data_IF_776594995906
#
_entry.id   IF_776594995906
#
_cell.length_a   1.000
_cell.length_b   1.000
_cell.length_c   1.000
_cell.angle_alpha   90.00
_cell.angle_beta   90.00
_cell.angle_gamma   90.00
#
_symmetry.space_group_name_H-M   'P 1'
#
loop_
_entity.id
_entity.type
_entity.pdbx_description
1 polymer ?
#
# COMPACT_ATOMS: atom_id res chain seq x y z
N UNK A 1 -45.11 22.44 -20.53
CA UNK A 1 -43.99 21.77 -20.35
C UNK A 1 -43.88 21.67 -19.45
N UNK A 2 -43.56 20.64 -18.53
CA UNK A 2 -43.62 20.23 -16.75
C UNK A 2 -41.96 20.01 -16.98
N UNK A 3 -41.14 20.78 -16.40
CA UNK A 3 -41.08 20.75 -14.73
C UNK A 3 -39.69 19.01 -14.41
N UNK A 4 -38.90 19.72 -13.71
CA UNK A 4 -38.09 18.90 -13.09
C UNK A 4 -36.01 17.99 -13.47
N UNK A 5 -35.33 18.21 -12.77
CA UNK A 5 -34.33 18.42 -11.55
C UNK A 5 -34.38 17.37 -10.86
N UNK A 6 -32.88 17.15 -10.72
CA UNK A 6 -32.00 16.57 -9.74
C UNK A 6 -31.46 14.90 -9.91
N UNK A 7 -30.41 14.43 -9.69
CA UNK A 7 -29.41 13.52 -8.98
C UNK A 7 -28.82 12.37 -9.43
N UNK A 8 -27.53 12.30 -9.91
CA UNK A 8 -27.04 10.75 -9.51
C UNK A 8 -26.44 10.89 -8.41
N UNK A 9 -26.81 9.87 -7.70
CA UNK A 9 -26.58 8.82 -6.42
C UNK A 9 -25.56 8.15 -6.58
N UNK A 10 -24.06 8.72 -5.99
CA UNK A 10 -23.23 7.22 -5.67
C UNK A 10 -23.68 5.82 -5.57
N UNK A 11 -22.78 4.88 -5.52
CA UNK A 11 -23.01 3.94 -4.85
C UNK A 11 -21.76 2.99 -4.84
N UNK A 12 -21.58 3.03 -3.98
CA UNK A 12 -19.92 2.09 -3.97
C UNK A 12 -20.21 0.70 -3.48
N UNK A 13 -19.38 0.03 -4.52
CA UNK A 13 -19.54 -1.45 -4.35
C UNK A 13 -18.28 -2.03 -3.37
N UNK A 14 -18.38 -2.45 -2.29
CA UNK A 14 -18.04 -3.36 -1.32
C UNK A 14 -18.64 -4.46 -1.17
N UNK A 15 -18.41 -5.73 -1.88
CA UNK A 15 -18.61 -6.82 -1.92
C UNK A 15 -19.10 -7.38 -0.77
N UNK A 16 -20.24 -8.11 -1.05
CA UNK A 16 -20.34 -9.57 -0.08
C UNK A 16 -20.91 -10.53 -0.83
N UNK A 17 -20.93 -11.87 -0.60
CA UNK A 17 -20.51 -13.29 -1.15
C UNK A 17 -22.10 -13.73 -1.07
N UNK A 18 -21.97 -14.30 -1.81
CA UNK A 18 -22.44 -15.44 -2.02
C UNK A 18 -23.74 -15.88 -1.41
N UNK A 19 -25.00 -15.67 -2.33
CA UNK A 19 -26.37 -16.20 -1.59
C UNK A 19 -27.11 -17.15 -2.84
N UNK A 20 -26.97 -18.14 -2.77
CA UNK A 20 -27.48 -19.19 -3.98
C UNK A 20 -28.85 -19.69 -3.34
N UNK A 21 -30.10 -19.31 -4.25
CA UNK A 21 -31.13 -19.87 -4.47
C UNK A 21 -32.47 -18.94 -5.07
N UNK A 22 -32.52 -20.13 -5.76
CA UNK A 22 -33.92 -19.44 -6.70
C UNK A 22 -33.92 -20.20 -8.25
N UNK A 23 -33.75 -21.25 -8.59
CA UNK A 23 -34.17 -21.54 -10.02
C UNK A 23 -35.65 -20.08 -10.17
N UNK A 24 -35.05 -19.91 -11.52
CA UNK A 24 -36.43 -19.13 -12.71
C UNK A 24 -35.65 -19.71 -14.15
N UNK A 25 -36.76 -20.63 -14.76
CA UNK A 25 -36.89 -20.98 -15.95
C UNK A 25 -36.53 -19.99 -16.74
N UNK A 26 -36.07 -18.94 -17.16
CA UNK A 26 -36.11 -18.04 -18.52
C UNK A 26 -35.92 -18.48 -19.78
N UNK A 27 -36.37 -18.48 -20.44
CA UNK A 27 -36.04 -18.80 -21.70
C UNK A 27 -34.69 -18.55 -22.72
N UNK A 28 -34.19 -19.64 -23.17
CA UNK A 28 -33.03 -20.01 -23.73
C UNK A 28 -32.65 -18.48 -24.84
N UNK A 29 -32.14 -17.55 -23.98
CA UNK A 29 -31.41 -16.47 -24.73
C UNK A 29 -30.40 -16.90 -26.22
N UNK A 30 -30.41 -17.06 -27.10
CA UNK A 30 -29.57 -17.56 -28.29
C UNK A 30 -27.96 -17.12 -27.52
N UNK A 31 -27.09 -18.23 -27.14
CA UNK A 31 -26.07 -18.22 -27.06
C UNK A 31 -25.28 -17.19 -27.88
N UNK A 32 -24.92 -16.18 -27.72
CA UNK A 32 -24.14 -15.00 -28.63
C UNK A 32 -22.91 -16.28 -28.75
N UNK A 33 -22.47 -16.28 -29.82
CA UNK A 33 -21.19 -17.27 -30.54
C UNK A 33 -20.22 -16.21 -29.42
N UNK A 34 -19.75 -16.97 -28.27
CA UNK A 34 -18.29 -16.93 -28.03
C UNK A 34 -17.48 -16.51 -28.82
N UNK A 35 -16.70 -15.58 -29.54
CA UNK A 35 -15.32 -15.42 -30.46
C UNK A 35 -14.41 -16.61 -29.63
N UNK A 36 -14.16 -17.36 -30.47
CA UNK A 36 -13.72 -18.88 -30.36
C UNK A 36 -11.75 -18.17 -30.10
N UNK A 37 -11.67 -18.95 -28.55
CA UNK A 37 -10.64 -18.65 -27.56
C UNK A 37 -9.49 -18.83 -28.81
N UNK A 38 -8.11 -17.64 -28.74
CA UNK A 38 -7.51 -17.73 -30.00
C UNK A 38 -6.20 -18.58 -29.83
N UNK A 39 -5.57 -19.51 -30.53
CA UNK A 39 -4.72 -20.68 -30.89
C UNK A 39 -3.39 -19.90 -29.27
N UNK A 40 -3.35 -20.88 -28.31
CA UNK A 40 -1.97 -20.63 -27.63
C UNK A 40 -1.22 -21.19 -28.21
N UNK A 41 -0.12 -19.82 -27.84
CA UNK A 41 1.44 -20.74 -28.74
C UNK A 41 1.78 -21.69 -27.44
N UNK A 42 2.29 -22.82 -28.19
CA UNK A 42 2.47 -23.81 -27.27
C UNK A 42 3.88 -24.19 -26.66
N UNK A 43 4.39 -23.14 -27.61
CA UNK A 43 6.28 -22.93 -27.24
C UNK A 43 6.14 -21.67 -27.92
N UNK A 44 6.69 -20.53 -26.85
CA UNK A 44 6.66 -19.31 -27.05
C UNK A 44 8.10 -18.74 -27.27
N UNK A 45 9.09 -19.54 -26.47
CA UNK A 45 10.57 -19.17 -26.98
C UNK A 45 11.00 -19.71 -28.58
N UNK A 46 10.85 -20.58 -28.61
CA UNK A 46 10.65 -21.03 -30.11
C UNK A 46 9.44 -20.11 -31.41
N UNK A 47 8.78 -19.64 -31.06
CA UNK A 47 8.02 -18.47 -31.79
C UNK A 47 9.08 -17.43 -31.56
N UNK A 48 9.06 -16.99 -30.38
CA UNK A 48 10.34 -15.65 -30.68
C UNK A 48 11.39 -15.66 -31.12
N UNK A 49 11.94 -17.05 -31.39
CA UNK A 49 13.38 -17.53 -31.77
C UNK A 49 12.78 -17.07 -33.56
N UNK A 50 12.23 -17.68 -33.72
CA UNK A 50 11.32 -17.28 -35.55
C UNK A 50 11.26 -16.11 -36.10
N UNK A 51 10.57 -15.54 -34.33
CA UNK A 51 9.82 -14.02 -35.20
C UNK A 51 10.80 -13.00 -35.70
N UNK A 52 11.24 -12.81 -36.98
CA UNK A 52 12.08 -11.82 -37.85
C UNK A 52 11.82 -9.90 -36.83
N UNK A 53 11.09 -9.50 -36.04
CA UNK A 53 10.47 -8.28 -35.99
C UNK A 53 11.09 -8.21 -34.59
N UNK A 54 10.95 -9.86 -33.61
CA UNK A 54 11.62 -9.86 -32.23
C UNK A 54 13.04 -9.78 -32.28
N UNK A 55 13.35 -10.36 -33.30
CA UNK A 55 15.32 -10.44 -33.55
C UNK A 55 15.41 -9.39 -33.85
N UNK A 56 14.76 -8.27 -34.62
CA UNK A 56 15.43 -6.80 -34.92
C UNK A 56 15.16 -5.86 -34.10
N UNK A 57 14.00 -6.13 -33.02
CA UNK A 57 13.80 -4.94 -31.88
C UNK A 57 14.78 -5.13 -30.99
N UNK A 58 14.62 -4.09 -30.58
CA UNK A 58 15.86 -3.34 -28.73
C UNK A 58 14.98 -3.98 -28.50
N UNK A 59 15.19 -3.83 -26.76
CA UNK A 59 15.09 -4.68 -25.42
C UNK A 59 13.53 -4.33 -24.95
N UNK A 60 13.47 -3.48 -25.04
CA UNK A 60 12.15 -2.76 -25.20
C UNK A 60 10.85 -2.78 -25.81
N UNK A 61 11.50 -2.96 -27.62
CA UNK A 61 10.44 -3.77 -28.13
C UNK A 61 10.58 -5.36 -28.00
N UNK A 62 11.18 -6.13 -27.84
CA UNK A 62 10.95 -7.52 -27.71
C UNK A 62 10.10 -7.92 -26.33
N UNK A 63 10.09 -6.88 -25.33
CA UNK A 63 9.30 -6.89 -24.29
C UNK A 63 8.13 -6.56 -24.50
N UNK A 64 7.61 -5.77 -25.26
CA UNK A 64 6.56 -4.98 -26.40
C UNK A 64 5.90 -5.88 -27.32
N UNK A 65 6.92 -7.00 -27.91
CA UNK A 65 5.63 -7.90 -27.95
C UNK A 65 5.20 -8.92 -27.61
N UNK A 66 6.25 -9.64 -26.46
CA UNK A 66 5.60 -10.73 -25.65
C UNK A 66 4.49 -9.86 -24.86
N UNK A 67 4.26 -8.61 -24.45
CA UNK A 67 3.09 -7.71 -23.42
C UNK A 67 1.63 -8.13 -24.77
N UNK A 68 2.10 -8.08 -25.99
CA UNK A 68 1.06 -8.00 -27.26
C UNK A 68 0.43 -9.27 -27.74
N UNK A 69 1.75 -10.70 -27.75
CA UNK A 69 0.95 -11.67 -27.45
C UNK A 69 0.49 -12.25 -26.37
N UNK A 70 0.38 -11.71 -25.08
CA UNK A 70 -0.01 -11.72 -23.88
C UNK A 70 -1.30 -10.82 -24.36
N UNK A 71 -1.55 -9.49 -24.40
CA UNK A 71 -2.87 -9.06 -24.88
C UNK A 71 -3.77 -9.71 -25.54
N UNK A 72 -3.20 -10.20 -26.90
CA UNK A 72 -3.82 -11.24 -27.95
C UNK A 72 -4.59 -12.52 -27.64
N UNK A 73 -4.13 -12.60 -26.21
CA UNK A 73 -3.93 -14.06 -25.44
C UNK A 73 -3.59 -15.25 -26.36
N UNK A 74 -2.42 -15.33 -26.78
CA UNK A 74 -1.69 -15.93 -27.59
C UNK A 74 -0.79 -16.62 -26.37
N UNK A 75 -0.65 -16.19 -25.17
CA UNK A 75 0.14 -16.16 -24.56
C UNK A 75 0.01 -15.97 -23.12
N UNK A 76 -0.48 -16.71 -21.84
CA UNK A 76 -0.47 -16.93 -21.04
C UNK A 76 0.06 -15.33 -19.64
N UNK A 77 0.03 -14.45 -19.14
CA UNK A 77 0.60 -13.66 -17.97
C UNK A 77 1.82 -14.10 -17.52
N UNK A 78 1.72 -15.85 -16.78
CA UNK A 78 2.84 -16.12 -15.98
C UNK A 78 3.85 -16.60 -17.11
N UNK A 79 3.79 -16.61 -18.39
CA UNK A 79 4.90 -17.29 -19.27
C UNK A 79 5.43 -16.32 -19.62
N UNK A 80 4.14 -14.73 -20.20
CA UNK A 80 4.79 -13.42 -20.42
C UNK A 80 6.02 -12.67 -19.86
N UNK A 81 5.38 -12.94 -18.58
CA UNK A 81 6.24 -12.38 -17.34
C UNK A 81 7.76 -13.06 -17.24
N UNK A 82 7.77 -14.46 -17.41
CA UNK A 82 9.33 -15.17 -17.17
C UNK A 82 9.80 -15.15 -18.71
N UNK A 83 9.59 -14.79 -19.26
CA UNK A 83 9.90 -14.35 -20.61
C UNK A 83 10.66 -13.38 -20.80
N UNK A 84 10.19 -12.06 -20.46
CA UNK A 84 10.25 -10.50 -20.07
C UNK A 84 11.58 -10.78 -18.91
N UNK A 85 11.28 -11.47 -18.00
CA UNK A 85 12.23 -11.49 -16.73
C UNK A 85 14.00 -12.34 -17.47
N UNK A 86 13.23 -13.18 -18.28
CA UNK A 86 14.63 -13.28 -18.45
C UNK A 86 15.28 -13.47 -19.36
N UNK A 87 14.68 -12.46 -20.82
CA UNK A 87 15.57 -10.85 -21.63
C UNK A 87 16.05 -9.74 -21.08
N UNK A 88 15.53 -9.47 -19.79
CA UNK A 88 16.27 -8.30 -18.69
C UNK A 88 17.33 -8.98 -17.99
N UNK A 89 17.17 -10.58 -17.80
CA UNK A 89 18.34 -10.91 -16.82
C UNK A 89 19.54 -11.03 -17.86
N UNK A 90 19.10 -11.58 -19.11
CA UNK A 90 20.36 -12.06 -20.25
C UNK A 90 20.93 -10.32 -20.48
N UNK A 91 19.78 -9.37 -20.91
CA UNK A 91 20.39 -7.73 -21.11
C UNK A 91 21.50 -7.83 -19.97
N UNK A 92 21.40 -7.45 -18.56
CA UNK A 92 21.79 -6.99 -18.06
C UNK A 92 23.43 -8.02 -17.35
N UNK A 93 23.37 -9.09 -17.67
CA UNK A 93 24.69 -10.30 -17.91
C UNK A 93 25.32 -9.24 -18.83
N UNK A 94 25.18 -9.27 -20.76
CA UNK A 94 25.58 -8.56 -21.19
C UNK A 94 26.27 -7.36 -21.02
N UNK A 95 25.70 -6.82 -20.21
CA UNK A 95 25.81 -5.46 -20.16
C UNK A 95 26.65 -5.09 -18.63
N UNK A 96 27.72 -6.38 -18.19
CA UNK A 96 28.26 -6.00 -16.25
C UNK A 96 27.26 -5.84 -15.45
N UNK A 97 25.93 -5.72 -15.79
CA UNK A 97 25.15 -6.23 -14.53
C UNK A 97 24.63 -7.53 -14.08
N UNK A 98 25.14 -8.43 -14.07
CA UNK A 98 24.63 -9.34 -13.77
C UNK A 98 24.69 -9.52 -12.26
N UNK A 99 23.24 -9.81 -11.78
CA UNK A 99 22.92 -10.03 -10.34
C UNK A 99 24.24 -10.62 -9.32
N UNK A 100 24.39 -11.69 -10.05
CA UNK A 100 25.42 -12.62 -9.70
C UNK A 100 26.66 -11.90 -8.81
N UNK A 101 27.11 -11.09 -9.72
CA UNK A 101 28.55 -10.12 -9.03
C UNK A 101 28.44 -8.53 -8.97
N UNK A 102 27.62 -8.33 -9.82
CA UNK A 102 27.16 -6.98 -10.03
C UNK A 102 25.65 -6.45 -9.26
N UNK A 103 25.28 -6.91 -8.35
CA UNK A 103 23.89 -6.56 -7.79
C UNK A 103 22.91 -5.11 -7.61
N UNK A 104 24.01 -4.30 -7.29
CA UNK A 104 23.63 -2.91 -6.95
C UNK A 104 23.39 -2.21 -8.62
N UNK A 105 24.61 -2.70 -9.24
CA UNK A 105 24.28 -1.76 -10.66
C UNK A 105 22.92 -2.70 -11.23
N UNK A 106 22.73 -3.41 -11.00
CA UNK A 106 21.24 -3.93 -11.53
C UNK A 106 20.20 -3.93 -10.78
N UNK A 107 20.13 -3.68 -9.72
CA UNK A 107 18.51 -3.11 -9.01
C UNK A 107 18.73 -1.60 -9.61
N UNK A 108 19.71 -1.01 -9.38
CA UNK A 108 19.67 0.84 -9.87
C UNK A 108 19.11 0.94 -10.99
N UNK A 109 19.60 -0.17 -12.21
CA UNK A 109 19.06 -0.23 -13.44
C UNK A 109 17.48 -0.43 -13.66
N UNK A 110 16.65 -1.42 -13.06
CA UNK A 110 16.02 -1.76 -12.72
C UNK A 110 15.00 -0.48 -12.45
N UNK A 111 15.29 -0.25 -11.15
CA UNK A 111 14.92 0.64 -10.27
C UNK A 111 14.70 2.11 -11.41
N UNK A 112 15.78 2.54 -12.09
CA UNK A 112 15.39 3.69 -13.21
C UNK A 112 14.62 3.45 -13.89
N UNK A 113 14.23 2.41 -14.42
CA UNK A 113 13.26 2.06 -15.69
C UNK A 113 12.12 2.15 -14.97
N UNK A 114 11.68 1.55 -13.72
CA UNK A 114 10.47 1.84 -12.86
C UNK A 114 10.54 3.05 -12.53
N UNK A 115 11.00 3.95 -12.19
CA UNK A 115 10.66 5.43 -11.59
C UNK A 115 10.01 5.47 -12.77
N UNK A 116 10.26 5.93 -14.19
CA UNK A 116 9.79 6.80 -15.44
C UNK A 116 8.64 5.69 -15.71
N UNK A 117 7.84 5.96 -15.79
CA UNK A 117 6.32 5.63 -16.34
C UNK A 117 6.07 5.86 -17.76
N UNK A 118 6.81 6.98 -18.30
CA UNK A 118 6.89 7.19 -19.49
C UNK A 118 7.68 6.05 -20.36
N UNK A 119 8.96 5.71 -19.79
CA UNK A 119 9.60 4.87 -20.37
C UNK A 119 9.76 3.83 -21.04
N UNK A 120 10.15 3.29 -22.62
CA UNK A 120 9.45 2.29 -23.19
C UNK A 120 9.68 0.74 -22.32
N UNK A 121 10.54 1.00 -22.22
CA UNK A 121 10.61 -0.57 -21.18
C UNK A 121 10.12 -0.86 -20.00
N UNK A 122 9.54 0.32 -19.01
CA UNK A 122 8.35 0.59 -17.84
C UNK A 122 7.07 -0.03 -18.64
N UNK A 123 6.78 0.69 -19.73
CA UNK A 123 5.35 0.19 -20.38
C UNK A 123 5.44 -1.18 -20.94
N UNK A 124 6.50 -1.60 -21.47
CA UNK A 124 6.82 -2.63 -22.32
C UNK A 124 6.22 -3.83 -21.01
N UNK A 125 7.05 -3.64 -19.87
CA UNK A 125 6.64 -4.29 -18.87
C UNK A 125 5.37 -4.42 -17.76
N UNK A 126 4.66 -3.18 -17.93
CA UNK A 126 3.88 -2.74 -17.15
C UNK A 126 2.75 -3.67 -16.85
N UNK A 127 2.03 -4.04 -18.05
CA UNK A 127 1.25 -5.65 -17.77
C UNK A 127 1.19 -6.95 -17.76
N UNK A 128 2.87 -7.17 -17.29
CA UNK A 128 3.21 -8.67 -17.10
C UNK A 128 3.66 -7.97 -14.90
N UNK A 129 4.22 -6.72 -14.69
CA UNK A 129 4.71 -6.56 -14.25
C UNK A 129 6.36 -7.36 -13.95
N UNK A 130 6.62 -7.75 -14.62
CA UNK A 130 8.14 -7.66 -14.81
C UNK A 130 9.52 -7.13 -14.17
N UNK A 131 9.41 -6.17 -14.25
CA UNK A 131 10.16 -5.43 -13.26
C UNK A 131 10.44 -5.15 -12.41
N UNK A 132 9.13 -5.38 -11.84
CA UNK A 132 8.62 -5.26 -10.40
C UNK A 132 8.72 -6.41 -9.92
N UNK A 133 8.57 -7.54 -10.04
CA UNK A 133 9.21 -9.08 -10.34
C UNK A 133 10.61 -8.83 -9.98
N UNK A 134 11.60 -8.51 -10.56
CA UNK A 134 13.17 -8.17 -10.08
C UNK A 134 13.70 -7.38 -9.38
N UNK A 135 12.33 -6.25 -8.71
CA UNK A 135 12.83 -5.81 -7.92
C UNK A 135 12.33 -6.51 -6.19
N UNK A 136 11.03 -7.32 -6.70
CA UNK A 136 11.07 -7.98 -5.37
C UNK A 136 11.73 -9.21 -4.99
N UNK A 137 12.69 -9.22 -5.70
CA UNK A 137 13.25 -10.64 -6.36
C UNK A 137 14.59 -10.18 -5.18
N UNK A 138 15.70 -9.58 -6.07
CA UNK A 138 16.56 -8.57 -5.99
C UNK A 138 17.06 -7.29 -4.67
N UNK A 139 15.65 -6.66 -4.94
CA UNK A 139 16.21 -5.10 -4.18
C UNK A 139 16.52 -5.12 -3.00
N UNK A 140 15.38 -6.05 -1.67
CA UNK A 140 15.74 -6.49 -0.56
C UNK A 140 17.84 -6.86 -0.63
N UNK A 141 17.89 -7.64 -1.13
CA UNK A 141 19.36 -8.44 -1.78
C UNK A 141 20.10 -7.28 -1.65
N UNK A 142 20.11 -6.24 -1.87
CA UNK A 142 20.92 -5.01 -1.93
C UNK A 142 21.29 -4.40 -0.97
N UNK A 143 20.29 -4.26 -0.34
CA UNK A 143 20.05 -3.85 1.29
C UNK A 143 21.68 -4.55 1.92
N UNK A 144 21.45 -6.28 1.92
CA UNK A 144 22.66 -6.74 2.56
C UNK A 144 23.93 -6.40 2.05
N UNK A 145 24.39 -5.98 1.23
CA UNK A 145 25.83 -5.28 0.21
C UNK A 145 25.67 -3.40 0.44
N UNK A 146 24.73 -3.26 1.24
CA UNK A 146 24.44 -1.82 2.08
C UNK A 146 25.40 -1.32 2.93
N UNK A 147 26.54 -0.55 2.84
CA UNK A 147 27.18 -0.30 4.37
C UNK A 147 26.50 0.21 5.09
N UNK A 148 25.84 1.29 4.72
CA UNK A 148 25.37 2.25 5.60
C UNK A 148 23.72 1.26 6.43
N UNK A 149 23.28 0.51 5.95
CA UNK A 149 22.14 -0.18 6.38
C UNK A 149 22.66 -1.21 7.10
N UNK A 150 23.97 -2.19 7.10
CA UNK A 150 24.24 -2.78 7.39
C UNK A 150 25.21 -2.32 8.92
N UNK A 151 25.70 -1.41 9.11
CA UNK A 151 26.91 -0.37 9.94
C UNK A 151 26.02 0.41 10.55
N UNK A 152 24.95 1.24 10.25
CA UNK A 152 24.38 2.38 10.59
C UNK A 152 23.68 1.88 11.88
N UNK A 153 23.22 3.36 12.49
CA UNK A 153 22.34 3.01 13.88
C UNK A 153 20.80 3.06 13.07
N UNK A 154 19.88 2.87 13.98
CA UNK A 154 18.61 2.40 13.33
C UNK A 154 18.05 3.67 12.77
N UNK A 155 17.96 4.88 13.17
CA UNK A 155 17.87 6.00 12.43
C UNK A 155 18.28 5.66 10.95
N UNK A 156 20.10 5.67 10.67
CA UNK A 156 20.47 5.63 9.27
C UNK A 156 19.39 4.86 8.37
N UNK A 157 19.54 3.70 9.23
CA UNK A 157 18.91 2.62 8.75
C UNK A 157 18.08 2.68 7.64
N UNK A 158 16.75 3.67 8.27
CA UNK A 158 15.43 3.80 8.21
C UNK A 158 15.62 5.04 7.24
N UNK A 159 16.40 6.15 7.35
CA UNK A 159 16.43 6.94 5.70
C UNK A 159 17.23 6.13 4.85
N UNK A 160 18.38 5.07 5.24
CA UNK A 160 18.71 3.94 3.88
C UNK A 160 17.37 3.56 3.41
N UNK A 161 16.48 3.19 4.22
CA UNK A 161 15.48 2.43 3.13
C UNK A 161 14.46 3.39 2.22
N UNK A 162 14.09 4.83 3.18
CA UNK A 162 13.53 5.30 2.20
C UNK A 162 14.56 5.73 0.92
N UNK A 163 15.49 6.08 0.96
CA UNK A 163 16.41 6.50 -0.17
C UNK A 163 16.17 5.53 -0.83
N UNK A 164 16.16 4.33 -1.05
CA UNK A 164 16.05 3.06 -1.69
C UNK A 164 14.25 2.99 -2.26
N UNK A 165 14.11 3.42 -1.24
CA UNK A 165 12.57 3.23 -2.00
C UNK A 165 12.05 4.42 -3.32
N UNK A 166 12.68 5.74 -2.75
CA UNK A 166 12.47 6.72 -4.01
C UNK A 166 13.11 6.61 -5.08
N UNK A 167 14.13 5.91 -5.16
CA UNK A 167 14.86 5.52 -6.20
C UNK A 167 14.40 3.88 -6.78
N UNK A 168 12.92 3.47 -6.45
CA UNK A 168 12.26 2.09 -6.72
C UNK A 168 13.33 1.20 -6.81
N UNK A 169 14.25 1.44 -5.91
CA UNK A 169 15.19 0.03 -5.82
C UNK A 169 14.61 -1.19 -4.66
N UNK A 170 13.56 -0.43 -4.03
CA UNK A 170 13.01 -1.46 -3.68
C UNK A 170 11.22 -1.80 -3.68
N UNK A 171 10.77 -3.03 -3.36
CA UNK A 171 9.32 -3.27 -3.79
C UNK A 171 8.88 -2.35 -2.43
N UNK A 172 7.47 -2.03 -2.70
CA UNK A 172 6.52 -1.32 -1.82
C UNK A 172 6.51 -2.17 -0.74
N UNK A 173 6.21 -3.66 -0.35
CA UNK A 173 5.38 -4.17 0.53
C UNK A 173 7.04 -4.34 1.45
N UNK A 174 8.18 -4.87 0.58
CA UNK A 174 9.37 -4.80 1.26
C UNK A 174 9.49 -3.74 2.26
N UNK A 175 9.83 -2.35 1.91
CA UNK A 175 10.10 -1.28 2.38
C UNK A 175 9.04 -1.35 3.53
N UNK A 176 7.49 -1.46 3.54
CA UNK A 176 6.93 -1.80 4.36
C UNK A 176 7.05 -2.46 5.78
N UNK A 177 7.38 -3.62 5.23
CA UNK A 177 8.02 -4.64 6.33
C UNK A 177 9.04 -4.14 6.99
N UNK A 178 10.29 -3.99 6.05
CA UNK A 178 11.74 -3.38 6.77
C UNK A 178 11.14 -2.39 7.79
N UNK A 179 10.49 -1.14 6.95
CA UNK A 179 10.46 0.20 8.00
C UNK A 179 9.53 -0.32 9.01
N UNK A 180 8.69 -1.04 9.16
CA UNK A 180 7.77 -1.34 9.82
C UNK A 180 9.28 -2.36 11.19
N UNK A 181 9.60 -3.28 10.99
CA UNK A 181 10.56 -4.00 12.04
C UNK A 181 11.95 -3.16 12.47
N UNK A 182 12.65 -2.46 11.52
CA UNK A 182 13.01 -1.76 12.47
C UNK A 182 12.51 -0.34 13.27
N UNK A 183 11.30 0.26 13.01
CA UNK A 183 10.61 1.37 13.45
C UNK A 183 10.64 1.02 14.60
N UNK A 184 9.65 -0.74 14.73
CA UNK A 184 9.29 -1.87 15.69
C UNK A 184 10.54 -2.10 16.54
N UNK A 185 11.99 -2.23 16.08
CA UNK A 185 13.10 -2.75 16.72
C UNK A 185 13.87 -1.58 17.72
N UNK A 186 13.53 0.05 17.31
CA UNK A 186 13.51 1.31 17.93
C UNK A 186 12.81 1.54 18.95
N UNK A 187 11.45 0.80 18.65
CA UNK A 187 10.71 0.81 19.98
C UNK A 187 10.53 -0.11 20.48
N UNK A 188 10.91 -1.47 20.35
CA UNK A 188 10.98 -2.73 21.24
C UNK A 188 12.81 -2.58 21.88
N UNK A 189 13.65 -1.64 21.51
CA UNK A 189 14.28 -1.61 22.62
C UNK A 189 13.83 -0.95 23.70
N UNK A 190 12.78 -0.79 23.92
CA UNK A 190 12.10 -0.48 25.07
C UNK A 190 11.40 -1.22 25.95
N UNK A 191 11.46 -2.09 26.53
CA UNK A 191 10.69 -3.10 27.95
C UNK A 191 10.17 -0.89 28.36
N UNK A 192 10.11 -0.23 27.34
CA UNK A 192 9.94 0.99 28.07
C UNK A 192 8.87 2.15 27.87
N UNK A 193 8.95 3.13 28.84
CA UNK A 193 8.02 4.12 29.33
C UNK A 193 7.01 4.52 27.62
N UNK A 194 6.09 4.50 27.20
CA UNK A 194 5.23 4.89 25.93
C UNK A 194 5.46 6.13 25.71
N UNK A 195 5.89 6.85 27.25
CA UNK A 195 5.45 8.57 26.49
C UNK A 195 7.35 8.71 25.60
N UNK A 196 8.26 8.16 25.84
CA UNK A 196 10.04 7.99 25.32
C UNK A 196 10.18 7.78 23.97
N UNK A 197 9.39 6.44 23.74
CA UNK A 197 8.42 5.87 22.89
C UNK A 197 7.72 6.35 21.71
N UNK A 198 6.90 7.40 22.21
CA UNK A 198 6.33 8.29 21.38
C UNK A 198 6.80 9.31 21.18
N UNK A 199 7.83 10.05 21.65
CA UNK A 199 8.80 11.02 21.79
C UNK A 199 10.01 10.58 20.35
N UNK A 200 10.55 9.47 20.78
CA UNK A 200 11.28 8.74 19.79
C UNK A 200 10.74 8.74 18.13
N UNK A 201 9.57 7.73 17.92
CA UNK A 201 8.67 7.93 16.77
C UNK A 201 8.46 9.04 16.26
N UNK A 202 8.04 10.29 16.82
CA UNK A 202 7.93 11.37 16.39
C UNK A 202 9.42 12.57 15.94
N UNK A 203 10.03 11.95 16.56
CA UNK A 203 11.67 11.81 16.47
C UNK A 203 11.85 11.72 14.93
N UNK A 204 11.73 10.48 14.86
CA UNK A 204 11.84 9.61 13.15
C UNK A 204 11.17 10.35 12.13
N UNK A 205 10.02 10.46 12.08
CA UNK A 205 8.62 11.26 11.41
C UNK A 205 9.34 12.55 11.31
N UNK A 206 9.73 13.52 12.03
CA UNK A 206 10.35 14.71 11.84
C UNK A 206 11.67 14.66 11.06
N UNK A 207 12.35 13.50 11.18
CA UNK A 207 13.41 13.40 10.51
C UNK A 207 13.29 12.89 9.00
N UNK A 208 11.92 12.96 8.57
CA UNK A 208 11.65 12.20 7.43
C UNK A 208 11.99 10.69 6.95
N UNK A 209 12.41 10.11 8.07
CA UNK A 209 12.90 8.58 8.22
C UNK A 209 11.99 7.49 7.56
N UNK A 210 10.71 7.60 7.83
CA UNK A 210 9.51 6.72 7.87
C UNK A 210 8.76 7.05 6.48
N UNK A 211 7.99 5.92 5.86
CA UNK A 211 7.29 5.66 4.71
C UNK A 211 5.96 5.92 5.10
N UNK A 212 4.93 6.11 4.41
CA UNK A 212 3.87 6.84 4.88
C UNK A 212 3.36 5.33 5.15
N UNK A 213 3.18 4.55 5.02
CA UNK A 213 1.96 3.42 5.33
C UNK A 213 2.88 2.57 6.64
N UNK A 214 4.05 2.46 6.61
CA UNK A 214 4.86 1.73 7.33
C UNK A 214 4.51 2.79 8.90
N UNK A 215 4.60 3.86 9.22
CA UNK A 215 4.55 5.22 9.84
C UNK A 215 3.18 5.13 10.20
N UNK A 216 2.32 4.48 9.91
CA UNK A 216 0.63 4.76 10.09
C UNK A 216 0.74 3.37 11.40
N UNK A 217 0.77 2.46 10.68
CA UNK A 217 0.81 1.08 11.72
C UNK A 217 1.38 1.18 12.81
N UNK A 218 2.67 1.28 12.33
CA UNK A 218 3.25 2.31 14.07
C UNK A 218 2.98 2.71 15.03
N UNK A 219 2.87 4.42 14.10
CA UNK A 219 1.70 5.16 14.88
C UNK A 219 0.28 4.70 15.33
N UNK A 220 -0.52 3.49 14.99
CA UNK A 220 -1.89 3.36 14.96
C UNK A 220 -1.33 2.77 16.52
N UNK A 221 -0.33 1.45 16.62
CA UNK A 221 -0.14 0.76 17.54
C UNK A 221 0.33 1.15 19.16
N UNK A 222 1.42 2.76 18.96
CA UNK A 222 1.64 3.32 19.98
C UNK A 222 0.78 4.00 20.56
N UNK A 223 -0.34 5.05 19.69
CA UNK A 223 -1.04 5.54 20.20
C UNK A 223 -2.57 4.99 20.73
N UNK A 224 -2.69 3.41 20.51
CA UNK A 224 -3.10 2.52 21.15
C UNK A 224 -2.89 1.92 22.96
N UNK A 225 -1.50 2.05 22.89
CA UNK A 225 -1.08 1.94 23.73
C UNK A 225 -0.87 2.72 25.06
N UNK A 226 -0.73 4.27 24.33
CA UNK A 226 -0.91 5.15 24.98
C UNK A 226 -2.18 5.71 25.85
N UNK A 227 -3.12 5.41 25.01
CA UNK A 227 -4.52 4.79 25.60
C UNK A 227 -5.11 4.13 26.71
N UNK A 228 -3.69 3.07 27.05
CA UNK A 228 -4.30 1.94 27.84
C UNK A 228 -3.03 2.20 28.29
N UNK A 229 -1.93 2.53 28.95
CA UNK A 229 -0.92 2.73 30.04
C UNK A 229 -0.69 4.00 30.72
N UNK A 230 -1.23 4.96 29.48
CA UNK A 230 -1.01 6.60 30.56
C UNK A 230 -2.29 6.37 31.65
N UNK A 231 -1.90 6.64 33.22
CA UNK A 231 -3.34 6.58 34.14
C UNK A 231 -3.52 8.11 33.89
N UNK A 232 -3.03 8.71 33.34
CA UNK A 232 -3.81 10.40 32.89
C UNK A 232 -4.81 10.11 32.36
N UNK A 233 -4.88 9.16 31.58
CA UNK A 233 -5.94 8.89 30.47
C UNK A 233 -7.16 8.10 31.02
N UNK A 234 -7.73 8.69 32.10
CA UNK A 234 -8.44 7.58 32.76
C UNK A 234 -10.10 7.86 32.89
N UNK A 235 -10.33 9.11 31.76
CA UNK A 235 -11.86 9.03 31.10
C UNK A 235 -11.66 9.28 29.38
N UNK A 236 -12.74 9.07 29.46
CA UNK A 236 -13.11 9.33 27.26
C UNK A 236 -12.53 10.76 27.30
N UNK A 237 -12.67 11.72 27.87
CA UNK A 237 -12.87 13.09 27.50
C UNK A 237 -11.21 13.26 27.82
N UNK A 238 -10.68 12.86 28.88
CA UNK A 238 -9.05 12.81 28.56
C UNK A 238 -8.40 12.43 27.90
N UNK A 239 -8.83 11.22 27.07
CA UNK A 239 -8.29 9.97 25.93
C UNK A 239 -8.35 11.12 24.93
N UNK A 240 -9.89 11.84 24.05
CA UNK A 240 -10.02 12.27 23.19
C UNK A 240 -9.45 13.70 23.34
N UNK A 241 -8.99 14.48 24.32
CA UNK A 241 -8.39 15.86 24.22
C UNK A 241 -7.05 15.33 24.08
N UNK A 242 -6.60 14.76 24.30
CA UNK A 242 -5.24 14.06 24.73
C UNK A 242 -4.82 13.47 22.92
N UNK A 243 -5.88 12.75 22.34
CA UNK A 243 -6.02 12.45 20.70
C UNK A 243 -5.94 13.46 19.93
N UNK A 244 -6.68 14.97 20.35
CA UNK A 244 -7.01 15.52 19.85
C UNK A 244 -5.68 16.69 19.75
N UNK A 245 -5.03 16.56 20.72
CA UNK A 245 -4.15 17.70 20.97
C UNK A 245 -2.42 16.85 20.26
N UNK A 246 -2.55 15.40 20.12
CA UNK A 246 -1.49 14.76 19.85
C UNK A 246 -1.97 15.19 17.97
N UNK A 247 -2.80 14.92 17.46
CA UNK A 247 -3.58 15.51 15.87
C UNK A 247 -2.92 17.07 15.49
N UNK A 248 -2.30 17.96 16.53
CA UNK A 248 -2.29 19.33 15.83
C UNK A 248 -1.04 19.12 14.73
N UNK A 249 -0.92 19.36 13.56
CA UNK A 249 -0.50 19.81 12.95
C UNK A 249 0.66 20.56 12.70
N UNK A 250 0.73 21.43 13.86
CA UNK A 250 1.58 22.47 14.16
C UNK A 250 2.44 21.78 15.39
N UNK A 251 2.13 21.09 16.96
CA UNK A 251 2.70 20.80 17.91
C UNK A 251 2.66 19.24 18.16
N UNK A 252 2.29 18.28 17.56
CA UNK A 252 1.85 17.07 17.44
C UNK A 252 2.90 16.47 16.59
N UNK A 253 3.50 15.45 18.27
CA UNK A 253 4.44 14.74 17.24
C UNK A 253 4.72 14.05 16.38
N UNK A 254 3.28 14.14 16.16
CA UNK A 254 2.52 12.48 14.91
C UNK A 254 1.43 13.33 14.02
N UNK A 255 1.62 13.63 13.22
CA UNK A 255 1.20 14.46 12.05
C UNK A 255 -0.31 13.48 11.48
N UNK A 256 -1.60 14.37 11.30
CA UNK A 256 -3.01 13.52 10.84
C UNK A 256 -2.84 13.45 9.57
N UNK A 257 -1.93 14.01 8.69
CA UNK A 257 -1.86 13.90 7.19
C UNK A 257 -1.16 12.49 7.02
N UNK A 258 -0.87 11.79 7.48
CA UNK A 258 -0.11 10.71 7.67
C UNK A 258 -1.11 9.56 8.09
N UNK A 259 -1.95 9.49 8.94
CA UNK A 259 -3.06 8.42 9.77
C UNK A 259 -4.46 8.92 8.98
N UNK A 260 -4.96 9.45 8.04
CA UNK A 260 -6.29 9.73 7.74
C UNK A 260 -7.44 8.28 7.90
N UNK A 261 -6.31 6.97 7.55
CA UNK A 261 -7.37 5.65 7.55
C UNK A 261 -7.34 5.28 8.95
N UNK A 262 -6.75 5.28 9.88
CA UNK A 262 -6.74 4.90 11.25
C UNK A 262 -7.12 5.89 12.72
N UNK A 263 -7.67 6.50 11.99
CA UNK A 263 -8.21 7.87 12.85
C UNK A 263 -9.83 7.27 13.69
N UNK A 264 -10.22 6.80 12.73
CA UNK A 264 -11.75 6.53 13.39
C UNK A 264 -11.33 5.27 14.29
N UNK A 265 -10.39 4.15 13.98
CA UNK A 265 -10.15 3.15 15.02
C UNK A 265 -9.69 3.61 16.01
N UNK A 266 -8.97 5.06 16.06
CA UNK A 266 -8.35 5.48 17.27
C UNK A 266 -9.45 5.78 18.12
N UNK A 267 -9.85 6.66 17.66
CA UNK A 267 -11.38 7.39 18.46
C UNK A 267 -12.23 6.47 18.96
N UNK A 268 -12.71 5.00 18.16
CA UNK A 268 -13.20 3.88 18.28
C UNK A 268 -12.69 3.47 19.83
N UNK A 269 -11.22 2.84 19.76
CA UNK A 269 -10.98 2.41 20.83
C UNK A 269 -11.26 3.50 22.19
N UNK A 270 -10.60 4.19 22.01
CA UNK A 270 -10.43 5.43 23.00
C UNK A 270 -12.16 5.66 24.04
N UNK A 271 -13.44 4.93 23.03
CA UNK A 271 -14.56 5.41 24.18
C UNK A 271 -15.42 4.49 23.80
N UNK A 272 -15.00 3.09 23.32
CA UNK A 272 -16.08 1.69 23.21
C UNK A 272 -16.77 1.24 24.00
N UNK A 273 -16.04 1.08 25.23
CA UNK A 273 -16.80 0.76 26.39
C UNK A 273 -18.08 2.01 26.89
N UNK A 274 -17.65 3.44 26.74
CA UNK A 274 -18.43 3.95 26.90
C UNK A 274 -19.87 4.15 26.25
N UNK A 275 -19.85 4.04 25.05
CA UNK A 275 -21.03 3.87 23.73
C UNK A 275 -21.55 2.43 23.51
N UNK A 276 -21.04 1.56 23.66
CA UNK A 276 -21.33 -0.14 23.69
C UNK A 276 -22.52 -0.30 25.04
N UNK A 277 -22.83 1.04 25.73
CA UNK A 277 -23.74 0.73 27.16
C UNK A 277 -24.76 1.79 26.78
N UNK A 278 -25.03 2.33 25.55
CA UNK A 278 -26.03 3.05 25.00
C UNK A 278 -27.05 3.26 23.85
N UNK A 279 -27.75 3.72 23.83
CA UNK A 279 -28.78 3.19 22.90
C UNK A 279 -28.35 4.57 21.54
N UNK A 280 -28.64 4.08 20.25
CA UNK A 280 -28.18 4.96 19.02
C UNK A 280 -28.49 6.57 19.57
N UNK A 281 -30.06 7.49 20.14
CA UNK A 281 -29.51 8.38 20.59
C UNK A 281 -29.23 9.21 21.30
N UNK A 282 -28.68 8.20 22.51
CA UNK A 282 -27.71 8.47 23.39
C UNK A 282 -26.27 8.88 22.66
N UNK A 283 -26.04 7.94 22.53
CA UNK A 283 -24.52 7.42 21.22
C UNK A 283 -24.42 8.90 20.69
N UNK A 284 -25.66 9.34 20.24
CA UNK A 284 -25.16 10.84 18.80
C UNK A 284 -25.47 11.40 19.80
N UNK A 285 -26.45 11.77 20.58
CA UNK A 285 -25.66 13.25 21.87
C UNK A 285 -24.24 13.34 22.47
N UNK A 286 -24.06 11.91 22.60
CA UNK A 286 -22.49 11.72 22.94
C UNK A 286 -21.24 12.58 22.38
N UNK A 287 -21.55 12.06 21.07
CA UNK A 287 -20.79 12.86 19.96
C UNK A 287 -20.64 13.91 19.76
N UNK A 288 -22.32 14.42 19.69
CA UNK A 288 -22.19 15.63 19.59
C UNK A 288 -21.69 16.51 20.91
N UNK A 289 -21.81 16.54 22.07
CA UNK A 289 -21.53 17.21 23.01
C UNK A 289 -19.40 16.74 23.11
N UNK A 290 -19.31 15.84 22.99
CA UNK A 290 -18.02 15.92 22.63
C UNK A 290 -17.48 16.79 21.32
N UNK A 291 -18.58 17.18 20.55
CA UNK A 291 -17.99 17.91 19.42
C UNK A 291 -18.19 19.51 19.73
N UNK A 292 -19.48 19.62 20.45
CA UNK A 292 -19.08 21.10 20.79
C UNK A 292 -18.09 21.30 22.09
N UNK A 293 -18.00 20.32 22.48
CA UNK A 293 -16.28 20.43 23.46
C UNK A 293 -15.21 20.72 22.82
N UNK A 294 -15.02 20.48 21.14
CA UNK A 294 -14.08 20.69 20.99
C UNK A 294 -12.96 19.71 20.86
N UNK A 295 -13.58 18.44 21.23
CA UNK A 295 -13.05 16.73 21.14
C UNK A 295 -12.96 16.06 19.96
N UNK A 296 -13.80 16.42 19.40
CA UNK A 296 -13.99 15.70 17.88
C UNK A 296 -14.25 16.91 16.78
N UNK A 297 -13.08 17.02 15.68
CA UNK A 297 -13.79 17.25 14.46
C UNK A 297 -14.59 17.40 13.66
N UNK A 298 -15.23 17.84 13.13
CA UNK A 298 -16.38 17.82 12.50
C UNK A 298 -16.63 16.90 11.57
N UNK A 299 -15.24 15.85 10.96
CA UNK A 299 -15.59 14.94 9.76
C UNK A 299 -15.47 13.66 10.83
N UNK A 300 -14.84 13.97 12.10
CA UNK A 300 -14.68 12.80 13.02
C UNK A 300 -15.96 12.22 13.66
N UNK A 301 -16.55 13.37 13.71
CA UNK A 301 -18.18 13.35 14.49
C UNK A 301 -19.15 12.81 13.76
N UNK A 302 -18.81 13.12 12.46
CA UNK A 302 -19.81 12.67 11.38
C UNK A 302 -19.57 10.97 11.13
N UNK A 303 -18.39 10.66 11.05
CA UNK A 303 -18.17 9.52 10.90
C UNK A 303 -17.99 8.25 11.96
N UNK A 304 -18.12 9.14 13.14
CA UNK A 304 -18.49 8.33 14.65
C UNK A 304 -20.00 8.20 14.72
N UNK A 305 -20.82 8.97 14.36
CA UNK A 305 -22.55 8.65 14.07
C UNK A 305 -23.03 7.90 12.91
N UNK A 306 -22.20 7.78 11.61
CA UNK A 306 -22.53 6.54 10.76
C UNK A 306 -21.55 5.05 11.15
N UNK A 307 -21.01 5.37 12.40
CA UNK A 307 -20.30 4.25 12.92
C UNK A 307 -21.00 3.47 13.82
N UNK A 308 -21.21 4.61 15.05
CA UNK A 308 -22.31 3.65 16.23
C UNK A 308 -23.92 4.21 16.38
N UNK A 309 -24.07 5.02 15.53
CA UNK A 309 -25.83 5.24 15.63
C UNK A 309 -25.99 4.87 14.13
N UNK A 310 -26.17 4.07 13.44
CA UNK A 310 -26.38 3.33 12.12
C UNK A 310 -28.01 2.61 12.86
N UNK A 311 -29.03 2.91 12.64
CA UNK A 311 -30.02 2.14 13.09
C UNK A 311 -30.12 0.44 13.79
N UNK A 312 -30.09 0.72 15.04
CA UNK A 312 -30.96 -0.58 15.61
C UNK A 312 -32.64 -0.95 15.35
#
# INVERSE_FOLDING_TARGET
MKRFVAAALFALGIGLSGFWLGQNDAPEVAAQDKPAKPAKIANLEAYLNADEAYKAADLAGRCAIIEELKKEQKTDWTTARGMQMRLLLVHARANEMDPATNLVAFVQWIGAHTKDWKDPLSKACSGTGSLNALLETYGAQRLYRDETFLKGDSEAKLRRIKELWEARELDQSQCYDLTRMYIYAHLAAADGDINKELELFGKLHRAECTDWAGASSVHEALMTRALEEKKELDTVEKKLAWLAKAADNNTGDLSWMTVSNRRLTLFMHAMDKEMGGLDSAARKAKIAEWKEKGLLAGSDASNLESTYCVNE
#
